data_IF_632591558029
#
_entry.id   IF_632591558029
#
_cell.length_a   1.000
_cell.length_b   1.000
_cell.length_c   1.000
_cell.angle_alpha   90.00
_cell.angle_beta   90.00
_cell.angle_gamma   90.00
#
_symmetry.space_group_name_H-M   'P 1'
#
loop_
_entity.id
_entity.type
_entity.pdbx_description
1 polymer ?
#
# COMPACT_ATOMS: atom_id res chain seq x y z
N UNK A 1 9.27 6.33 -21.18
CA UNK A 1 10.01 5.60 -19.90
C UNK A 1 9.07 5.64 -18.51
N UNK A 2 9.13 6.81 -17.97
CA UNK A 2 8.07 6.67 -16.83
C UNK A 2 6.58 6.62 -16.94
N UNK A 3 5.77 7.23 -18.32
CA UNK A 3 4.56 7.14 -17.74
C UNK A 3 4.47 5.51 -18.63
N UNK A 4 5.22 5.12 -19.74
CA UNK A 4 4.92 3.75 -19.71
C UNK A 4 5.03 2.66 -18.63
N UNK A 5 6.18 3.09 -18.00
CA UNK A 5 6.19 2.24 -16.74
C UNK A 5 5.00 2.05 -15.85
N UNK A 6 4.18 3.25 -15.87
CA UNK A 6 3.18 3.54 -15.08
C UNK A 6 1.69 3.04 -15.77
N UNK A 7 2.05 2.94 -16.81
CA UNK A 7 0.71 2.30 -18.05
C UNK A 7 0.93 0.41 -17.22
N UNK A 8 2.56 0.19 -17.57
CA UNK A 8 2.55 -1.63 -17.58
C UNK A 8 2.09 -1.67 -16.01
N UNK A 9 2.38 -0.89 -14.89
CA UNK A 9 1.93 -1.23 -13.46
C UNK A 9 0.48 -1.47 -13.48
N UNK A 10 -0.19 -0.22 -14.20
CA UNK A 10 -1.86 -0.27 -14.30
C UNK A 10 -2.25 -1.45 -14.85
N UNK A 11 -2.09 -1.79 -16.21
CA UNK A 11 -2.07 -3.31 -16.67
C UNK A 11 -1.98 -4.33 -16.00
N UNK A 12 -1.46 -4.57 -15.33
CA UNK A 12 -1.50 -5.38 -14.27
C UNK A 12 -2.25 -5.39 -12.90
N UNK A 13 -2.92 -4.56 -12.62
CA UNK A 13 -3.78 -3.88 -12.16
C UNK A 13 -5.07 -4.28 -12.04
N UNK A 14 -5.15 -3.79 -13.62
CA UNK A 14 -6.62 -4.35 -14.43
C UNK A 14 -6.70 -5.63 -14.89
N UNK A 15 -5.17 -6.60 -14.98
CA UNK A 15 -5.21 -8.04 -15.23
C UNK A 15 -5.58 -8.87 -14.08
N UNK A 16 -5.35 -7.97 -12.25
CA UNK A 16 -5.85 -8.20 -11.17
C UNK A 16 -7.50 -8.12 -10.66
N UNK A 17 -7.84 -7.23 -11.38
CA UNK A 17 -9.06 -6.65 -11.04
C UNK A 17 -10.23 -7.80 -12.18
N UNK A 18 -9.62 -7.17 -13.29
CA UNK A 18 -10.71 -8.50 -13.88
C UNK A 18 -10.97 -10.06 -13.37
N UNK A 19 -10.18 -10.65 -12.77
CA UNK A 19 -9.87 -11.71 -12.42
C UNK A 19 -10.64 -11.90 -10.89
N UNK A 20 -10.60 -10.79 -9.95
CA UNK A 20 -11.40 -10.48 -8.78
C UNK A 20 -13.11 -10.29 -9.03
N UNK A 21 -13.16 -9.76 -10.23
CA UNK A 21 -14.71 -9.09 -10.74
C UNK A 21 -15.59 -8.23 -9.89
N UNK A 22 -14.26 -7.09 -8.78
CA UNK A 22 -15.14 -6.32 -7.82
C UNK A 22 -14.65 -5.14 -8.31
N UNK A 23 -15.88 -4.17 -7.77
CA UNK A 23 -16.00 -2.68 -7.98
C UNK A 23 -15.07 -1.39 -7.00
N UNK A 24 -14.61 -0.66 -7.11
CA UNK A 24 -14.02 -0.21 -6.19
C UNK A 24 -12.65 -0.58 -5.61
N UNK A 25 -11.51 -2.06 -5.77
CA UNK A 25 -10.66 -2.42 -5.74
C UNK A 25 -9.54 -1.30 -5.44
N UNK A 26 -8.84 -0.81 -4.24
CA UNK A 26 -8.30 -0.13 -3.55
C UNK A 26 -6.77 -0.83 -4.29
N UNK A 27 -5.69 -0.11 -5.07
CA UNK A 27 -4.62 -0.32 -5.44
C UNK A 27 -3.40 0.83 -5.32
N UNK A 28 -2.42 -0.22 -4.31
CA UNK A 28 -1.59 0.85 -3.53
C UNK A 28 -0.39 0.88 -4.21
N UNK A 29 0.87 2.00 -4.69
CA UNK A 29 1.87 1.53 -5.17
C UNK A 29 2.85 1.02 -3.85
N UNK A 30 4.11 0.62 -4.02
CA UNK A 30 5.04 -0.18 -2.76
C UNK A 30 6.04 -0.69 -3.35
N UNK A 31 6.94 -0.23 -2.61
CA UNK A 31 8.64 -0.34 -2.75
C UNK A 31 8.92 0.69 -3.60
N UNK A 32 10.37 0.85 -4.12
CA UNK A 32 11.23 1.80 -4.56
C UNK A 32 10.43 3.16 -5.53
N UNK A 33 9.74 2.81 -6.36
CA UNK A 33 8.75 3.57 -7.43
C UNK A 33 8.00 4.68 -6.37
N UNK A 34 7.33 3.99 -4.98
CA UNK A 34 6.46 4.88 -4.10
C UNK A 34 7.38 6.12 -3.67
N UNK A 35 8.42 5.45 -3.82
CA UNK A 35 9.70 6.83 -3.06
C UNK A 35 9.68 7.44 -3.83
N UNK A 36 9.70 7.49 -4.81
CA UNK A 36 9.47 9.03 -6.11
C UNK A 36 8.66 9.93 -5.70
N UNK A 37 7.71 9.37 -5.17
CA UNK A 37 6.62 10.18 -4.77
C UNK A 37 6.16 11.24 -6.01
N UNK A 38 5.17 12.04 -6.06
CA UNK A 38 4.47 12.39 -7.13
C UNK A 38 4.90 12.42 -8.29
N UNK A 39 6.27 12.68 -8.87
CA UNK A 39 6.92 11.75 -9.73
C UNK A 39 6.21 10.85 -10.27
N UNK A 40 6.38 9.48 -9.71
CA UNK A 40 5.71 8.28 -10.34
C UNK A 40 4.21 8.34 -10.09
N UNK A 41 3.95 8.42 -8.38
CA UNK A 41 2.65 8.26 -8.24
C UNK A 41 1.43 8.84 -8.78
N UNK A 42 1.79 10.31 -9.43
CA UNK A 42 0.75 10.68 -9.77
C UNK A 42 0.63 9.96 -11.62
N UNK A 43 1.29 10.13 -11.71
CA UNK A 43 1.77 8.55 -13.58
C UNK A 43 0.71 7.86 -13.51
N UNK A 44 1.36 7.02 -12.37
CA UNK A 44 0.89 5.69 -11.96
C UNK A 44 -0.72 6.52 -12.07
N UNK A 45 -1.36 7.33 -10.89
CA UNK A 45 -2.76 7.33 -10.99
C UNK A 45 -3.66 7.81 -11.55
N UNK A 46 -3.34 8.42 -12.61
CA UNK A 46 -3.78 8.88 -13.90
C UNK A 46 -3.54 7.79 -15.16
N UNK A 47 -3.01 6.74 -15.42
CA UNK A 47 -3.21 5.71 -15.97
C UNK A 47 -3.85 4.39 -15.21
N UNK A 48 -3.81 4.25 -14.29
CA UNK A 48 -4.91 3.54 -13.23
C UNK A 48 -6.41 4.02 -13.38
N UNK A 49 -6.77 5.29 -13.39
CA UNK A 49 -8.32 5.67 -13.54
C UNK A 49 -8.64 5.46 -15.12
N UNK A 50 -7.37 5.89 -16.39
CA UNK A 50 -7.77 5.93 -17.45
C UNK A 50 -8.36 4.11 -17.56
N UNK A 51 -6.96 3.38 -17.59
CA UNK A 51 -7.22 2.08 -17.81
C UNK A 51 -8.28 1.17 -17.14
N UNK A 52 -8.33 1.31 -15.44
CA UNK A 52 -9.11 0.48 -14.74
C UNK A 52 -10.12 1.43 -13.78
N UNK A 53 -10.97 2.20 -14.49
CA UNK A 53 -11.91 3.21 -13.80
C UNK A 53 -12.45 2.46 -12.91
N UNK A 54 -12.73 1.11 -12.45
CA UNK A 54 -13.32 1.01 -11.38
C UNK A 54 -12.07 0.65 -10.09
N UNK A 55 -11.10 0.77 -10.56
CA UNK A 55 -10.14 0.54 -9.13
C UNK A 55 -9.89 2.54 -8.56
N UNK A 56 -9.35 2.21 -7.42
CA UNK A 56 -9.20 3.24 -6.67
C UNK A 56 -7.60 3.49 -6.12
N UNK A 57 -6.76 4.06 -6.45
CA UNK A 57 -5.77 4.56 -6.24
C UNK A 57 -5.92 4.79 -4.55
N UNK A 58 -5.26 4.21 -3.65
CA UNK A 58 -5.44 4.11 -2.05
C UNK A 58 -3.78 4.45 -1.91
N UNK A 59 -3.17 5.41 -1.31
CA UNK A 59 -1.69 4.86 -0.61
C UNK A 59 -1.99 3.93 0.49
N UNK A 60 -1.34 3.32 0.69
CA UNK A 60 -0.96 2.65 1.30
C UNK A 60 -0.90 3.07 3.05
N UNK A 61 -1.47 2.61 4.19
CA UNK A 61 -1.44 2.90 5.48
C UNK A 61 -0.53 2.83 6.47
N UNK A 62 0.16 1.41 6.04
CA UNK A 62 0.89 0.54 6.80
C UNK A 62 2.43 0.53 5.92
N UNK A 63 3.43 0.80 6.30
CA UNK A 63 4.60 -0.24 6.03
C UNK A 63 4.86 -1.39 5.79
N UNK A 64 5.37 -1.87 4.55
CA UNK A 64 5.25 -3.66 4.88
C UNK A 64 5.61 -4.37 6.01
N UNK A 65 6.32 -3.76 6.61
CA UNK A 65 6.67 -4.36 8.34
C UNK A 65 5.69 -4.71 8.77
N UNK A 66 5.24 -3.33 9.20
CA UNK A 66 4.18 -3.25 9.93
C UNK A 66 2.84 -4.12 9.52
N UNK A 67 2.78 -4.29 7.96
CA UNK A 67 1.39 -4.72 7.28
C UNK A 67 1.62 -6.45 7.46
N UNK A 68 3.48 -6.87 8.05
CA UNK A 68 3.41 -8.24 8.20
C UNK A 68 3.15 -8.41 9.25
N UNK A 69 3.68 -7.41 10.43
CA UNK A 69 3.60 -7.99 12.18
C UNK A 69 1.70 -7.66 12.36
N UNK A 70 1.32 -6.89 11.45
CA UNK A 70 -0.74 -6.90 11.68
C UNK A 70 -1.15 -8.79 10.93
N UNK A 71 -0.64 -9.22 10.20
CA UNK A 71 -0.89 -10.44 9.66
C UNK A 71 -0.45 -11.44 10.68
N UNK A 72 0.65 -11.47 11.11
CA UNK A 72 1.06 -12.38 12.51
C UNK A 72 0.21 -12.49 13.43
N UNK A 73 -0.22 -10.85 14.13
CA UNK A 73 -1.16 -11.23 15.24
C UNK A 73 -2.35 -11.49 15.04
N UNK A 74 -3.10 -11.07 13.63
CA UNK A 74 -4.36 -11.50 13.50
C UNK A 74 -4.34 -13.53 13.00
N UNK A 75 -2.98 -13.88 12.35
CA UNK A 75 -3.60 -15.00 12.03
C UNK A 75 -2.57 -15.95 12.92
N UNK A 76 -1.53 -15.54 13.52
CA UNK A 76 -1.13 -16.54 14.61
C UNK A 76 -1.72 -16.30 16.19
N UNK A 77 -1.76 -15.24 16.50
CA UNK A 77 -2.18 -15.01 17.80
C UNK A 77 -3.59 -14.67 18.13
N UNK A 78 -4.71 -14.24 17.26
CA UNK A 78 -5.71 -13.90 17.62
C UNK A 78 -6.44 -12.50 17.50
N UNK A 79 -5.35 -11.91 17.36
CA UNK A 79 -5.75 -10.69 17.87
C UNK A 79 -6.50 -10.44 17.04
N UNK A 80 -7.32 -9.19 17.52
CA UNK A 80 -8.24 -8.52 16.52
C UNK A 80 -7.46 -7.52 16.05
N UNK A 81 -7.02 -6.97 14.87
CA UNK A 81 -6.69 -5.95 14.52
C UNK A 81 -7.08 -4.79 14.02
N UNK A 82 -8.59 -4.98 13.80
CA UNK A 82 -9.43 -3.61 13.71
C UNK A 82 -9.69 -3.04 15.11
N UNK A 83 -9.30 -3.81 16.24
CA UNK A 83 -9.30 -2.87 17.29
C UNK A 83 -8.48 -1.60 17.89
N UNK A 84 -9.20 -0.44 18.38
CA UNK A 84 -8.53 0.64 18.23
C UNK A 84 -7.16 0.56 19.05
N UNK A 85 -5.80 0.91 18.66
CA UNK A 85 -4.61 1.11 19.41
C UNK A 85 -3.43 -0.48 19.01
N UNK A 86 -4.33 -0.86 18.31
CA UNK A 86 -3.80 -2.22 18.01
C UNK A 86 -2.48 -1.88 16.86
N UNK A 87 -3.18 -1.49 15.62
CA UNK A 87 -1.96 -0.55 14.50
C UNK A 87 -1.07 0.67 15.41
N UNK A 88 -1.86 1.59 15.81
CA UNK A 88 -0.88 2.44 16.83
C UNK A 88 -0.16 1.93 17.05
N UNK A 89 0.05 1.35 18.02
CA UNK A 89 1.12 0.51 19.39
C UNK A 89 2.16 -0.13 18.07
N UNK A 90 1.76 -1.04 16.93
CA UNK A 90 3.38 -1.52 16.22
C UNK A 90 3.88 -0.24 15.45
N UNK A 91 3.23 1.11 15.68
CA UNK A 91 3.89 2.53 15.17
C UNK A 91 4.56 2.80 15.70
N UNK A 92 4.51 2.71 17.17
CA UNK A 92 5.18 3.80 18.41
C UNK A 92 6.91 2.98 18.47
N UNK A 93 6.75 1.93 18.23
CA UNK A 93 7.89 0.77 18.16
C UNK A 93 8.77 1.48 17.34
N UNK A 94 8.61 2.47 16.24
CA UNK A 94 9.81 2.82 15.35
C UNK A 94 10.21 3.88 15.50
N UNK A 95 9.57 4.74 16.78
CA UNK A 95 10.32 6.12 17.13
C UNK A 95 10.76 5.74 18.36
N UNK A 96 11.29 4.72 18.98
CA UNK A 96 12.02 4.46 20.19
C UNK A 96 13.59 4.12 19.94
N UNK A 97 13.64 4.28 18.68
CA UNK A 97 15.31 4.11 18.35
C UNK A 97 16.31 5.21 17.95
N UNK A 98 15.54 6.44 18.21
CA UNK A 98 16.09 7.81 17.86
C UNK A 98 17.11 8.70 19.22
N UNK A 99 17.15 8.04 20.43
CA UNK A 99 17.72 8.41 21.83
C UNK A 99 18.27 7.50 22.25
N UNK A 100 19.77 7.14 21.94
CA UNK A 100 20.94 6.44 22.85
C UNK A 100 22.26 6.71 22.22
N UNK A 101 22.06 8.04 22.63
CA UNK A 101 23.67 8.55 22.84
C UNK A 101 24.13 9.64 23.09
N UNK A 102 24.45 10.60 23.91
CA UNK A 102 25.20 11.93 23.87
C UNK A 102 24.98 12.40 25.88
#
# INVERSE_FOLDING_TARGET
>A
MLDEAACALARLAATVAGQLDADGLPVALTGGVARMGELFTGRFRRALEHLVPQCVYQPAKYSPVVGAALCVLSESAGVDITAPGVAENLMKEKMGEAHVDG
#
